data_IF_303691377324
#
_entry.id   IF_303691377324
#
_cell.length_a   1.000
_cell.length_b   1.000
_cell.length_c   1.000
_cell.angle_alpha   90.00
_cell.angle_beta   90.00
_cell.angle_gamma   90.00
#
_symmetry.space_group_name_H-M   'P 1'
#
loop_
_entity.id
_entity.type
_entity.pdbx_description
1 polymer ?
#
# COMPACT_ATOMS: atom_id res chain seq x y z
N UNK A 1 -11.71 11.74 7.08
CA UNK A 1 -10.66 12.99 7.16
C UNK A 1 -8.79 12.62 7.55
N UNK A 2 -9.09 11.20 8.61
CA UNK A 2 -7.94 10.40 9.04
C UNK A 2 -6.90 10.05 7.66
N UNK A 3 -7.59 9.62 6.81
CA UNK A 3 -6.37 8.95 6.40
C UNK A 3 -5.56 10.25 5.29
N UNK A 4 -6.21 11.14 4.89
CA UNK A 4 -5.80 12.50 4.29
C UNK A 4 -4.72 13.04 5.43
N UNK A 5 -5.10 13.18 6.97
CA UNK A 5 -3.91 13.48 7.72
C UNK A 5 -2.88 13.05 7.81
N UNK A 6 -3.23 11.62 8.19
CA UNK A 6 -1.89 10.30 7.93
C UNK A 6 -1.05 10.85 6.59
N UNK A 7 -1.54 11.18 5.69
CA UNK A 7 -1.28 11.51 4.08
C UNK A 7 -0.05 12.75 4.87
N UNK A 8 -0.48 13.75 4.85
CA UNK A 8 -0.32 15.27 5.67
C UNK A 8 0.67 15.05 6.55
N UNK A 9 1.28 14.20 7.59
CA UNK A 9 2.23 14.37 8.41
C UNK A 9 3.53 13.63 8.09
N UNK A 10 2.76 12.17 7.52
CA UNK A 10 3.74 10.99 7.25
C UNK A 10 4.44 11.47 6.23
N UNK A 11 3.95 11.52 4.85
CA UNK A 11 4.58 11.71 3.46
C UNK A 11 5.81 12.78 3.24
N UNK A 12 6.24 13.60 4.20
CA UNK A 12 6.73 14.36 4.09
C UNK A 12 8.49 14.17 4.50
N UNK A 13 8.62 12.72 5.52
CA UNK A 13 9.25 12.05 6.11
C UNK A 13 9.46 10.98 5.68
N UNK A 14 8.52 10.22 4.66
CA UNK A 14 8.70 8.46 3.86
C UNK A 14 8.98 8.78 2.32
N UNK A 15 9.00 10.23 1.69
CA UNK A 15 9.24 10.42 0.22
C UNK A 15 10.59 10.98 0.73
N UNK A 16 11.69 11.31 1.64
CA UNK A 16 13.47 11.28 1.77
C UNK A 16 13.39 9.88 1.94
N UNK A 17 12.59 8.67 2.36
CA UNK A 17 13.49 7.32 2.86
C UNK A 17 13.18 6.04 1.51
N UNK A 18 11.93 6.94 0.53
CA UNK A 18 12.10 6.14 -0.79
C UNK A 18 12.55 6.27 -1.77
N UNK A 19 12.95 5.85 -3.39
CA UNK A 19 13.80 6.39 -3.84
C UNK A 19 12.95 6.53 -4.95
N UNK A 20 11.65 6.12 -5.03
CA UNK A 20 10.48 6.52 -5.74
C UNK A 20 9.73 7.86 -5.70
N UNK A 21 9.37 8.70 -6.74
CA UNK A 21 8.43 9.84 -6.41
C UNK A 21 7.15 9.46 -5.71
N UNK A 22 6.53 10.10 -4.69
CA UNK A 22 5.72 9.95 -3.98
C UNK A 22 4.70 11.38 -4.03
N UNK A 23 3.60 11.51 -3.51
CA UNK A 23 2.80 12.95 -3.31
C UNK A 23 2.81 13.31 -2.42
N UNK A 24 4.18 13.80 -2.01
CA UNK A 24 4.47 14.45 -0.72
C UNK A 24 4.02 16.21 -0.92
N UNK A 25 3.02 16.68 -0.01
CA UNK A 25 2.25 17.70 -0.21
C UNK A 25 3.12 18.82 -0.10
N UNK A 26 3.09 19.72 -1.83
CA UNK A 26 3.63 20.88 -1.87
C UNK A 26 2.85 22.11 -0.85
N UNK A 27 1.46 22.05 -0.40
CA UNK A 27 0.56 22.58 0.56
C UNK A 27 -0.14 22.22 0.99
N UNK A 28 -0.75 22.41 2.57
CA UNK A 28 -1.61 21.93 2.96
C UNK A 28 -2.61 22.81 3.11
N UNK A 29 -3.99 22.67 3.36
CA UNK A 29 -5.14 23.24 3.76
C UNK A 29 -5.92 23.05 4.73
N UNK A 30 -6.45 24.00 5.53
CA UNK A 30 -6.91 23.77 6.65
C UNK A 30 -8.87 23.48 6.40
N UNK A 31 -9.49 22.91 6.53
CA UNK A 31 -11.11 23.52 6.80
C UNK A 31 -11.93 24.97 6.85
N UNK A 32 -12.65 25.42 5.80
CA UNK A 32 -12.80 26.72 5.39
C UNK A 32 -14.27 26.66 6.15
N UNK A 33 -15.45 27.46 6.10
CA UNK A 33 -16.84 27.75 5.72
C UNK A 33 -17.45 27.56 4.45
N UNK A 34 -16.32 27.21 3.66
CA UNK A 34 -16.68 27.01 1.72
C UNK A 34 -16.05 25.68 1.36
N UNK A 35 -15.65 25.19 2.18
CA UNK A 35 -14.73 23.88 1.97
C UNK A 35 -14.82 23.02 3.85
N UNK A 36 -15.12 22.21 4.05
CA UNK A 36 -15.45 21.73 5.46
C UNK A 36 -14.34 20.77 5.58
N UNK A 37 -13.39 20.11 4.82
CA UNK A 37 -12.52 18.95 4.84
C UNK A 37 -11.22 19.45 4.84
N UNK A 38 -10.16 19.01 4.93
CA UNK A 38 -9.03 19.37 4.91
C UNK A 38 -8.12 19.09 3.77
N UNK A 39 -7.33 19.31 2.98
CA UNK A 39 -7.03 19.39 1.68
C UNK A 39 -5.31 19.27 1.35
N UNK A 40 -4.93 19.13 0.48
CA UNK A 40 -3.68 19.27 -0.04
C UNK A 40 -3.28 19.36 -1.39
N UNK A 41 -2.27 19.86 -1.79
CA UNK A 41 -1.96 19.79 -3.32
C UNK A 41 -0.36 19.44 -2.99
N UNK A 42 -0.62 18.42 -4.29
CA UNK A 42 0.11 17.45 -4.58
C UNK A 42 0.58 17.64 -5.99
N UNK A 43 1.70 17.22 -5.88
CA UNK A 43 2.41 16.87 -7.63
C UNK A 43 2.12 16.28 -8.35
N UNK A 44 1.74 16.49 -9.78
CA UNK A 44 1.53 15.49 -10.63
C UNK A 44 2.31 14.19 -11.04
N UNK A 45 1.99 13.30 -11.38
CA UNK A 45 3.45 12.46 -11.86
C UNK A 45 2.66 11.96 -13.84
N UNK A 46 3.43 12.53 -14.32
CA UNK A 46 3.06 12.30 -15.52
C UNK A 46 3.56 10.20 -15.64
N UNK A 47 2.49 9.62 -16.52
CA UNK A 47 3.24 8.06 -16.77
C UNK A 47 1.68 7.55 -16.70
N UNK A 48 1.80 6.10 -16.59
CA UNK A 48 0.25 5.59 -16.63
C UNK A 48 0.10 4.83 -15.09
N UNK A 49 -0.49 4.22 -14.95
CA UNK A 49 -1.09 3.49 -13.65
C UNK A 49 -0.83 2.39 -14.67
N UNK A 50 -0.48 1.65 -13.72
CA UNK A 50 0.07 -0.05 -13.77
C UNK A 50 -1.27 -1.18 -14.56
N UNK A 51 -2.19 -0.67 -13.46
CA UNK A 51 -3.63 -1.17 -13.73
C UNK A 51 -4.37 -1.07 -15.18
N UNK A 52 -3.86 -0.30 -15.78
CA UNK A 52 -4.15 -0.12 -17.39
C UNK A 52 -2.90 -0.30 -18.53
N UNK A 53 -2.21 -1.11 -17.95
CA UNK A 53 -1.16 -1.77 -19.26
C UNK A 53 -1.60 -3.75 -18.43
N UNK A 54 -1.15 -4.61 -19.89
CA UNK A 54 -1.37 -5.41 -19.50
C UNK A 54 -0.05 -6.19 -18.54
N UNK A 55 -0.14 -7.41 -18.16
CA UNK A 55 0.61 -7.69 -17.20
C UNK A 55 2.14 -8.06 -17.83
N UNK A 56 2.29 -8.09 -19.30
CA UNK A 56 3.88 -8.61 -19.40
C UNK A 56 4.70 -6.48 -19.56
N UNK A 57 3.73 -5.91 -19.84
CA UNK A 57 4.10 -4.03 -19.64
C UNK A 57 4.32 -3.88 -18.09
N UNK A 58 3.62 -4.26 -17.39
CA UNK A 58 3.84 -3.83 -15.91
C UNK A 58 4.62 -4.89 -15.35
N UNK A 59 5.05 -5.96 -15.82
CA UNK A 59 6.27 -6.44 -15.08
C UNK A 59 7.46 -5.60 -15.35
N UNK A 60 7.81 -4.48 -16.39
CA UNK A 60 9.01 -4.15 -16.43
C UNK A 60 9.38 -3.13 -15.25
N UNK A 61 8.33 -2.59 -14.17
CA UNK A 61 8.65 -2.24 -12.95
C UNK A 61 8.38 -2.87 -11.52
N UNK A 62 9.23 -4.36 -11.65
CA UNK A 62 8.97 -5.36 -10.88
C UNK A 62 10.02 -4.64 -10.15
N UNK A 63 11.34 -4.25 -10.66
CA UNK A 63 12.95 -4.24 -10.10
C UNK A 63 12.57 -2.96 -9.34
N UNK A 64 11.91 -1.72 -9.82
CA UNK A 64 11.27 -0.71 -9.26
C UNK A 64 10.83 -0.79 -7.86
N UNK A 65 9.52 -1.24 -8.20
CA UNK A 65 8.83 -2.18 -7.19
C UNK A 65 9.25 -2.96 -5.81
N UNK A 66 10.20 -3.71 -6.16
CA UNK A 66 11.10 -4.16 -5.10
C UNK A 66 12.24 -3.55 -4.16
N UNK A 67 12.67 -2.46 -5.18
CA UNK A 67 13.74 -1.36 -4.44
C UNK A 67 12.88 -0.47 -3.75
N UNK A 68 11.49 -0.25 -4.02
CA UNK A 68 11.09 1.06 -2.97
C UNK A 68 10.32 -0.02 -2.19
N UNK A 69 10.04 -1.57 -2.01
CA UNK A 69 9.32 -2.08 -0.48
C UNK A 69 10.66 -2.09 0.32
N UNK A 70 11.96 -2.81 -0.32
CA UNK A 70 13.25 -2.15 0.64
C UNK A 70 13.21 -1.05 1.31
N UNK A 71 13.09 -0.25 0.82
CA UNK A 71 13.13 1.11 1.17
C UNK A 71 12.16 1.48 1.99
N UNK A 72 11.02 1.19 1.87
CA UNK A 72 9.75 1.33 2.78
C UNK A 72 9.53 0.90 3.76
N UNK A 73 9.99 -0.66 3.77
CA UNK A 73 9.53 -1.56 4.99
C UNK A 73 10.97 -1.26 6.15
N UNK A 74 11.12 -0.41 6.83
CA UNK A 74 12.06 -0.06 7.62
C UNK A 74 11.43 0.21 8.63
N UNK A 75 11.91 0.11 10.29
CA UNK A 75 11.10 0.53 11.13
C UNK A 75 10.18 1.54 11.42
N UNK A 76 9.03 1.27 11.55
CA UNK A 76 7.72 2.24 11.65
C UNK A 76 8.23 3.27 12.90
N UNK A 77 8.29 4.32 12.59
CA UNK A 77 8.79 5.77 13.89
C UNK A 77 7.04 5.57 14.83
N UNK A 78 7.92 5.85 15.83
CA UNK A 78 6.80 6.15 17.18
C UNK A 78 5.88 6.95 16.74
N UNK A 79 4.37 6.56 17.24
CA UNK A 79 3.16 7.24 16.90
C UNK A 79 2.89 6.97 15.18
N UNK A 80 3.64 6.45 14.44
CA UNK A 80 3.11 5.90 13.03
C UNK A 80 1.93 5.37 13.24
N UNK A 81 0.65 5.89 12.13
CA UNK A 81 -0.64 5.25 12.33
C UNK A 81 -1.35 4.10 12.21
N UNK A 82 -2.21 3.25 12.67
CA UNK A 82 -2.98 2.45 12.98
C UNK A 82 -3.77 1.79 12.39
N UNK A 83 -3.49 0.88 10.69
CA UNK A 83 -4.71 0.83 10.37
C UNK A 83 -5.49 -0.53 10.55
N UNK A 84 -7.14 -0.36 11.13
CA UNK A 84 -7.81 -1.51 11.26
C UNK A 84 -7.83 -2.70 10.43
N UNK A 85 -7.45 -2.59 8.93
CA UNK A 85 -7.40 -3.12 7.82
C UNK A 85 -6.00 -3.48 6.74
N UNK A 86 -5.04 -3.00 7.08
CA UNK A 86 -3.95 -3.16 6.83
C UNK A 86 -2.47 -3.10 7.61
N UNK A 87 -2.08 -3.78 7.29
CA UNK A 87 -0.58 -4.13 8.10
C UNK A 87 -0.93 -5.00 9.00
N UNK A 88 -2.07 -6.00 9.02
CA UNK A 88 -2.13 -6.75 9.97
C UNK A 88 -2.17 -8.24 9.65
N UNK A 89 -1.91 -9.26 10.45
CA UNK A 89 -1.22 -10.41 10.32
C UNK A 89 -2.42 -11.40 9.92
N UNK A 90 -1.87 -12.19 8.74
CA UNK A 90 -3.04 -12.62 7.97
C UNK A 90 -3.48 -14.14 8.69
N UNK A 91 -3.62 -14.24 10.23
CA UNK A 91 -4.57 -15.33 11.07
C UNK A 91 -5.47 -14.89 11.47
N UNK A 92 -5.61 -13.11 11.08
CA UNK A 92 -7.01 -13.01 11.31
C UNK A 92 -8.12 -13.67 11.26
N UNK A 93 -9.15 -13.60 12.25
CA UNK A 93 -10.49 -14.97 11.62
C UNK A 93 -11.28 -14.24 10.57
N UNK A 94 -11.43 -12.49 10.59
CA UNK A 94 -12.07 -12.02 9.70
C UNK A 94 -11.76 -12.37 8.00
N UNK A 95 -10.26 -12.52 8.31
CA UNK A 95 -9.78 -12.90 6.61
C UNK A 95 -10.02 -13.88 6.11
N UNK A 96 -10.48 -15.07 7.07
CA UNK A 96 -11.28 -16.40 6.84
C UNK A 96 -12.20 -16.43 6.42
N UNK A 97 -13.15 -15.62 6.69
CA UNK A 97 -14.50 -15.61 5.83
C UNK A 97 -14.32 -14.24 4.49
N UNK A 98 -13.94 -13.74 4.38
CA UNK A 98 -13.58 -12.73 3.08
C UNK A 98 -13.33 -13.80 2.85
N UNK A 99 -11.86 -14.52 2.61
CA UNK A 99 -11.29 -15.28 1.16
C UNK A 99 -12.44 -16.75 1.18
N UNK A 100 -13.37 -17.09 2.18
CA UNK A 100 -14.25 -18.49 2.10
C UNK A 100 -15.15 -17.84 1.15
N UNK A 101 -15.58 -16.44 1.20
CA UNK A 101 -16.53 -16.01 0.47
C UNK A 101 -16.27 -15.95 -1.06
N UNK A 102 -14.40 -15.34 -1.40
CA UNK A 102 -14.32 -14.55 -2.60
C UNK A 102 -13.82 -16.05 -3.44
N UNK A 103 -13.60 -16.86 -2.30
CA UNK A 103 -13.75 -18.31 -3.77
C UNK A 103 -14.84 -19.23 -3.85
N UNK A 104 -15.96 -18.95 -3.18
CA UNK A 104 -17.40 -19.40 -3.48
C UNK A 104 -17.26 -19.53 -5.02
N UNK A 105 -17.81 -21.03 -5.49
CA UNK A 105 -18.21 -21.43 -6.33
C UNK A 105 -16.98 -21.08 -7.87
N UNK A 106 -15.42 -21.09 -7.08
CA UNK A 106 -14.79 -21.53 -8.11
C UNK A 106 -14.58 -22.71 -8.21
N UNK A 107 -14.12 -23.57 -9.01
CA UNK A 107 -13.71 -24.76 -9.49
C UNK A 107 -12.42 -25.38 -8.47
N UNK A 108 -11.55 -24.15 -8.87
CA UNK A 108 -10.12 -24.53 -7.67
C UNK A 108 -10.33 -24.03 -6.29
N UNK A 109 -11.50 -23.51 -5.71
CA UNK A 109 -12.00 -23.42 -4.26
C UNK A 109 -11.02 -24.23 -2.93
N UNK A 110 -11.39 -25.36 -3.56
CA UNK A 110 -10.70 -26.48 -2.34
C UNK A 110 -9.45 -26.61 -2.31
N UNK A 111 -8.64 -26.00 -3.34
CA UNK A 111 -6.82 -25.82 -3.14
C UNK A 111 -6.61 -24.67 -3.03
N UNK A 112 -7.11 -23.92 -3.14
CA UNK A 112 -7.27 -22.32 -2.40
C UNK A 112 -7.52 -22.15 -0.97
N UNK A 113 -8.14 -23.19 -0.78
CA UNK A 113 -8.70 -23.41 0.77
C UNK A 113 -7.54 -23.77 1.50
N UNK A 114 -7.31 -24.88 0.79
CA UNK A 114 -6.18 -25.44 1.62
C UNK A 114 -4.52 -24.68 1.70
N UNK A 115 -4.37 -24.35 0.85
CA UNK A 115 -3.34 -22.92 0.75
C UNK A 115 -3.29 -22.16 1.70
N UNK A 116 -4.55 -21.72 1.90
CA UNK A 116 -5.12 -20.75 3.07
C UNK A 116 -4.69 -21.11 4.10
N UNK A 117 -5.71 -22.34 4.75
CA UNK A 117 -4.95 -22.52 6.24
C UNK A 117 -3.63 -23.15 6.33
N UNK A 118 -2.86 -23.26 5.22
CA UNK A 118 -1.37 -23.59 5.27
C UNK A 118 -0.76 -22.05 5.09
N UNK A 119 -0.78 -21.33 5.17
CA UNK A 119 -0.66 -20.04 5.08
C UNK A 119 -0.73 -19.66 6.61
N UNK A 120 -2.16 -18.95 7.20
CA UNK A 120 -2.24 -19.15 8.20
C UNK A 120 -1.53 -20.13 9.23
N UNK A 121 -1.13 -20.51 9.43
CA UNK A 121 -0.46 -21.24 9.94
C UNK A 121 1.17 -21.35 10.17
N UNK A 122 1.86 -19.94 9.75
CA UNK A 122 2.89 -19.29 9.45
C UNK A 122 2.82 -18.59 10.56
N UNK A 123 4.20 -18.29 11.00
CA UNK A 123 3.90 -17.17 12.58
C UNK A 123 4.09 -16.08 11.97
N UNK A 124 3.65 -15.60 12.84
CA UNK A 124 3.15 -13.95 12.72
C UNK A 124 4.61 -12.97 12.62
N UNK A 125 4.72 -11.74 11.93
CA UNK A 125 6.20 -11.13 11.89
C UNK A 125 5.86 -10.53 13.10
N UNK A 126 7.14 -10.63 13.01
CA UNK A 126 8.34 -10.27 14.76
C UNK A 126 9.36 -9.60 15.06
N UNK A 127 9.49 -9.12 13.46
CA UNK A 127 10.46 -8.31 13.67
C UNK A 127 10.47 -7.04 13.87
N UNK A 128 9.11 -6.48 14.97
CA UNK A 128 8.68 -5.12 15.03
C UNK A 128 7.91 -4.70 13.76
N UNK A 129 7.15 -3.71 14.09
CA UNK A 129 5.86 -2.91 12.85
C UNK A 129 7.27 -2.70 12.19
N UNK A 130 6.75 -2.10 10.57
CA UNK A 130 7.14 -1.48 9.68
C UNK A 130 6.59 -0.97 8.80
N UNK A 131 6.82 0.54 8.74
CA UNK A 131 6.66 1.38 7.70
C UNK A 131 5.93 0.30 6.43
N UNK A 132 4.58 0.49 5.73
CA UNK A 132 3.54 -0.04 4.80
C UNK A 132 2.78 0.72 4.08
N UNK A 133 2.74 0.57 2.84
CA UNK A 133 1.73 1.62 2.15
C UNK A 133 0.45 0.90 2.18
N UNK A 134 0.38 -0.09 2.65
CA UNK A 134 -1.38 -0.39 2.92
C UNK A 134 -2.10 -0.73 1.59
N UNK A 135 -1.85 -0.20 0.37
CA UNK A 135 -3.07 -0.17 -0.79
C UNK A 135 -2.29 -0.10 -2.39
N UNK A 136 -0.71 -0.63 -1.92
CA UNK A 136 0.32 -0.61 -2.99
C UNK A 136 -0.39 -1.56 -4.47
N UNK A 137 -1.79 -1.96 -4.54
CA UNK A 137 -2.37 -2.08 -6.03
C UNK A 137 -1.68 -1.36 -7.40
N UNK A 138 -2.05 -2.27 -8.14
CA UNK A 138 -1.78 -1.63 -10.09
C UNK A 138 -2.00 -0.45 -9.78
N UNK A 139 -3.01 0.15 -9.54
CA UNK A 139 -3.99 1.53 -9.93
C UNK A 139 -2.63 2.45 -9.37
N UNK A 140 -2.48 2.14 -8.16
CA UNK A 140 -1.60 3.62 -7.08
C UNK A 140 0.15 3.16 -7.42
N UNK A 141 0.45 2.69 -8.71
CA UNK A 141 1.81 2.73 -9.60
C UNK A 141 1.56 3.35 -10.93
N UNK A 142 3.09 4.48 -10.93
CA UNK A 142 3.08 5.23 -11.97
C UNK A 142 4.02 5.08 -12.37
N UNK A 143 3.61 4.23 -14.04
CA UNK A 143 4.64 3.97 -14.96
C UNK A 143 5.58 4.85 -15.88
N UNK A 144 6.38 5.47 -16.05
CA UNK A 144 7.15 6.41 -17.49
C UNK A 144 7.01 5.36 -18.45
N UNK A 145 7.38 6.66 -19.72
CA UNK A 145 7.09 6.16 -20.78
C UNK A 145 8.14 5.11 -21.39
N UNK A 146 9.60 4.39 -20.09
CA UNK A 146 10.62 3.37 -20.45
C UNK A 146 9.66 2.17 -19.87
N UNK A 147 8.34 2.09 -18.94
CA UNK A 147 8.19 1.19 -18.04
C UNK A 147 8.73 1.30 -17.01
N UNK A 148 9.05 1.98 -16.72
CA UNK A 148 10.32 1.90 -15.09
C UNK A 148 9.09 2.65 -14.01
N UNK A 149 9.17 2.39 -12.72
CA UNK A 149 8.74 2.58 -11.55
C UNK A 149 8.58 3.91 -11.52
N UNK A 150 7.82 5.43 -11.61
CA UNK A 150 7.96 6.52 -11.87
C UNK A 150 7.22 7.02 -10.62
N UNK A 151 6.35 6.54 -9.86
CA UNK A 151 6.12 7.42 -8.63
C UNK A 151 4.74 5.85 -8.06
N UNK A 152 4.75 6.11 -6.87
CA UNK A 152 3.45 5.36 -6.09
C UNK A 152 2.54 6.27 -5.27
N UNK A 153 1.42 6.00 -5.29
CA UNK A 153 -0.09 7.32 -4.76
C UNK A 153 -0.63 6.95 -4.20
N UNK A 154 -1.45 7.40 -3.61
CA UNK A 154 -2.47 7.00 -2.92
C UNK A 154 -2.21 6.70 -1.47
N UNK A 155 -1.76 6.99 -0.36
CA UNK A 155 -0.88 6.63 0.63
C UNK A 155 -2.09 7.21 2.11
N UNK A 156 -3.56 6.88 1.48
CA UNK A 156 -4.20 7.26 2.49
C UNK A 156 -4.17 6.14 3.69
N UNK A 157 -4.25 5.06 3.16
CA UNK A 157 -3.53 3.58 4.04
C UNK A 157 -2.47 3.45 4.44
N UNK A 158 -1.62 4.18 4.56
CA UNK A 158 -0.35 3.91 5.04
C UNK A 158 -0.38 3.70 6.49
N UNK A 159 0.33 2.38 7.17
CA UNK A 159 0.30 2.31 8.42
C UNK A 159 1.78 1.98 8.87
N UNK A 160 1.67 1.53 10.04
CA UNK A 160 2.37 0.30 11.03
C UNK A 160 2.04 -0.75 10.84
N UNK A 161 2.79 -1.78 10.35
CA UNK A 161 2.38 -3.45 10.77
C UNK A 161 3.60 -4.61 9.70
N UNK A 162 2.84 -5.18 9.44
CA UNK A 162 3.40 -6.80 9.09
C UNK A 162 3.51 -6.36 7.34
N UNK A 163 4.87 -6.44 6.96
CA UNK A 163 5.52 -5.91 5.47
C UNK A 163 4.67 -7.30 4.43
N UNK A 164 4.20 -8.19 4.96
CA UNK A 164 3.52 -9.00 3.87
C UNK A 164 1.98 -8.58 3.38
N UNK A 165 1.49 -7.61 4.29
CA UNK A 165 0.17 -7.24 3.51
C UNK A 165 0.63 -6.51 2.47
N UNK A 166 1.78 -5.44 1.80
CA UNK A 166 1.92 -4.99 0.70
C UNK A 166 2.33 -5.65 -0.38
N UNK A 167 2.65 -6.89 0.15
CA UNK A 167 3.14 -8.27 -0.90
C UNK A 167 1.81 -8.64 -1.80
N UNK A 168 0.71 -8.32 -0.90
CA UNK A 168 -0.91 -9.16 -1.16
C UNK A 168 -2.04 -8.61 -2.44
N UNK A 169 -0.87 -7.29 -3.26
CA UNK A 169 -1.94 -6.86 -4.31
C UNK A 169 -1.60 -7.02 -5.47
#
# INVERSE_FOLDING_TARGET
DELLTNEQRWLPILARAVSVQVPEPIFIGAPSATFAHPWSVVPWFPGTAASDLDVAQRNSCMEGLLDFFIDLHVQALPGAPENPYRGLAINRREFDESFRRAVAGRQDAAALLERWLAWRGVPDWDAGDVWVHGDAHPGNLILDASGDLAAVIDWGDVTAGDPASDLAT
#
